data_IF_481231815292
#
_entry.id   IF_481231815292
#
_cell.length_a   1.000
_cell.length_b   1.000
_cell.length_c   1.000
_cell.angle_alpha   90.00
_cell.angle_beta   90.00
_cell.angle_gamma   90.00
#
_symmetry.space_group_name_H-M   'P 1'
#
loop_
_entity.id
_entity.type
_entity.pdbx_description
1 polymer ?
#
# COMPACT_ATOMS: atom_id res chain seq x y z
N UNK A 1 -51.19 15.91 -38.90
CA UNK A 1 -49.87 14.91 -38.45
C UNK A 1 -49.21 15.34 -37.79
N UNK A 2 -49.17 15.50 -36.12
CA UNK A 2 -48.14 16.37 -35.39
C UNK A 2 -46.99 15.78 -35.24
N UNK A 3 -46.14 16.67 -35.65
CA UNK A 3 -44.71 16.03 -35.41
C UNK A 3 -43.99 16.27 -34.27
N UNK A 4 -44.05 15.58 -33.41
CA UNK A 4 -43.48 15.70 -31.77
C UNK A 4 -42.24 14.90 -31.45
N UNK A 5 -41.21 14.57 -32.95
CA UNK A 5 -39.93 14.47 -32.76
C UNK A 5 -38.67 15.04 -32.75
N UNK A 6 -38.45 16.63 -32.22
CA UNK A 6 -37.40 17.20 -32.42
C UNK A 6 -37.22 17.62 -31.03
N UNK A 7 -38.01 18.01 -29.67
CA UNK A 7 -37.52 17.93 -28.69
C UNK A 7 -36.89 17.00 -27.36
N UNK A 8 -37.82 15.73 -27.72
CA UNK A 8 -37.09 15.15 -26.78
C UNK A 8 -35.54 14.38 -26.87
N UNK A 9 -34.90 14.29 -28.81
CA UNK A 9 -34.02 14.10 -28.23
C UNK A 9 -32.98 15.11 -28.12
N UNK A 10 -33.51 16.21 -28.23
CA UNK A 10 -32.57 17.60 -27.65
C UNK A 10 -32.04 17.49 -26.17
N UNK A 11 -33.40 17.12 -25.60
CA UNK A 11 -33.30 17.04 -24.16
C UNK A 11 -32.62 16.26 -23.30
N UNK A 12 -32.50 15.16 -24.05
CA UNK A 12 -31.62 13.84 -23.80
C UNK A 12 -30.12 13.94 -23.87
N UNK A 13 -29.62 14.47 -25.34
CA UNK A 13 -28.57 15.01 -25.21
C UNK A 13 -27.69 16.20 -24.48
N UNK A 14 -29.14 17.15 -23.76
CA UNK A 14 -28.32 18.17 -23.00
C UNK A 14 -27.72 17.16 -21.46
N UNK A 15 -29.11 16.46 -21.68
CA UNK A 15 -28.57 15.62 -20.05
C UNK A 15 -27.26 14.80 -20.13
N UNK A 16 -27.42 13.76 -21.33
CA UNK A 16 -25.90 13.17 -21.20
C UNK A 16 -24.77 14.26 -21.03
N UNK A 17 -24.75 15.16 -21.78
CA UNK A 17 -23.64 15.89 -21.77
C UNK A 17 -23.48 16.67 -20.25
N UNK A 18 -24.47 17.42 -19.76
CA UNK A 18 -24.27 17.37 -17.88
C UNK A 18 -23.99 16.55 -17.16
N UNK A 19 -24.70 14.87 -17.59
CA UNK A 19 -23.58 14.15 -16.93
C UNK A 19 -22.28 13.61 -17.07
N UNK A 20 -22.04 13.54 -17.95
CA UNK A 20 -20.39 13.49 -18.31
C UNK A 20 -19.91 14.84 -17.94
N UNK A 21 -20.17 16.02 -18.38
CA UNK A 21 -18.92 17.03 -17.59
C UNK A 21 -19.29 17.31 -16.03
N UNK A 22 -20.31 16.41 -15.33
CA UNK A 22 -20.54 16.23 -13.95
C UNK A 22 -19.70 14.58 -13.40
N UNK A 23 -19.39 14.23 -13.83
CA UNK A 23 -18.45 12.58 -14.01
C UNK A 23 -17.34 13.12 -14.09
N UNK A 24 -16.79 13.82 -15.23
CA UNK A 24 -15.72 14.36 -15.64
C UNK A 24 -14.79 15.18 -14.32
N UNK A 25 -15.71 16.08 -14.18
CA UNK A 25 -15.60 16.95 -12.59
C UNK A 25 -15.26 16.09 -11.32
N UNK A 26 -16.08 15.36 -11.09
CA UNK A 26 -15.98 14.57 -9.98
C UNK A 26 -14.85 13.57 -10.19
N UNK A 27 -14.42 13.05 -11.49
CA UNK A 27 -12.94 12.20 -11.51
C UNK A 27 -11.79 12.78 -10.82
N UNK A 28 -11.96 14.19 -12.02
CA UNK A 28 -10.89 15.42 -11.73
C UNK A 28 -11.18 15.85 -9.64
N UNK A 29 -12.00 15.91 -9.05
CA UNK A 29 -12.25 16.24 -7.66
C UNK A 29 -11.45 15.12 -6.65
N UNK A 30 -11.53 13.76 -7.28
CA UNK A 30 -11.51 12.89 -6.36
C UNK A 30 -9.80 12.19 -6.88
N UNK A 31 -8.92 12.31 -8.02
CA UNK A 31 -8.49 12.09 -8.75
C UNK A 31 -6.31 12.38 -7.94
N UNK A 32 -6.42 13.07 -7.02
CA UNK A 32 -5.47 13.10 -6.03
C UNK A 32 -5.01 12.35 -5.23
N UNK A 33 -4.02 10.83 -5.39
CA UNK A 33 -3.91 9.96 -4.59
C UNK A 33 -2.78 10.60 -4.21
N UNK A 34 -2.62 10.62 -2.39
CA UNK A 34 -1.24 11.68 -1.95
C UNK A 34 -0.61 11.16 -2.16
N UNK A 35 1.27 11.89 -2.51
CA UNK A 35 2.09 11.53 -3.00
C UNK A 35 2.78 10.67 -1.48
N UNK A 36 3.24 9.44 -2.39
CA UNK A 36 3.92 8.48 -1.74
C UNK A 36 5.08 9.13 -1.65
N UNK A 37 5.40 9.36 -0.40
CA UNK A 37 6.87 10.05 0.16
C UNK A 37 7.65 8.30 0.29
N UNK A 38 8.45 8.16 -0.95
CA UNK A 38 8.89 6.68 -0.78
C UNK A 38 10.35 7.33 -0.16
N UNK A 39 10.58 7.33 1.08
CA UNK A 39 11.51 7.77 2.03
C UNK A 39 12.72 6.63 2.17
N UNK A 40 13.83 6.06 1.79
CA UNK A 40 14.71 4.93 2.11
C UNK A 40 14.82 4.64 3.59
N UNK A 41 14.52 3.54 3.49
CA UNK A 41 14.52 2.77 4.92
C UNK A 41 15.90 3.38 5.50
N UNK A 42 15.82 4.03 6.89
CA UNK A 42 17.18 3.90 7.82
C UNK A 42 18.28 3.06 8.06
N UNK A 43 19.37 3.50 7.81
CA UNK A 43 21.00 2.24 8.18
C UNK A 43 20.23 0.76 8.55
N UNK A 44 20.21 -0.06 8.02
CA UNK A 44 20.03 -1.48 8.76
C UNK A 44 21.26 -1.73 10.54
N UNK A 45 19.68 -1.65 11.62
CA UNK A 45 20.58 -1.72 12.91
C UNK A 45 21.14 -2.96 12.99
N UNK A 46 22.15 -3.18 13.57
CA UNK A 46 23.42 -4.60 13.64
C UNK A 46 22.26 -4.83 15.10
N UNK A 47 21.52 -5.74 15.34
CA UNK A 47 21.23 -5.78 16.94
C UNK A 47 22.29 -6.75 17.56
N UNK A 48 22.48 -6.50 18.95
CA UNK A 48 23.86 -7.01 19.34
C UNK A 48 22.32 -8.46 20.05
N UNK A 49 22.55 -9.33 19.80
CA UNK A 49 21.72 -10.76 20.66
C UNK A 49 22.87 -11.48 21.51
N UNK A 50 22.17 -11.63 22.62
CA UNK A 50 22.83 -12.61 23.43
C UNK A 50 23.11 -14.02 22.94
N UNK A 51 23.45 -15.15 24.00
CA UNK A 51 22.97 -16.15 23.64
C UNK A 51 21.48 -16.71 23.45
N UNK A 52 21.86 -17.80 22.42
CA UNK A 52 20.56 -17.85 22.02
C UNK A 52 19.54 -18.68 23.31
N UNK A 53 18.46 -18.55 23.80
CA UNK A 53 18.17 -19.41 25.16
C UNK A 53 17.59 -20.56 25.30
N UNK A 54 17.78 -20.98 23.90
CA UNK A 54 17.32 -22.51 23.87
C UNK A 54 18.46 -23.24 22.54
N UNK A 55 18.56 -25.02 22.41
CA UNK A 55 19.45 -24.85 21.40
C UNK A 55 18.55 -25.16 19.87
N UNK A 56 17.66 -25.15 19.56
CA UNK A 56 16.97 -24.53 18.30
C UNK A 56 16.31 -23.10 18.10
N UNK A 57 16.97 -22.37 18.83
CA UNK A 57 16.93 -21.01 18.82
C UNK A 57 17.88 -20.29 17.54
N UNK A 58 16.95 -19.85 16.62
CA UNK A 58 17.63 -18.68 15.21
C UNK A 58 17.26 -17.52 15.56
N UNK A 59 18.27 -16.44 15.32
CA UNK A 59 18.43 -14.95 15.44
C UNK A 59 16.89 -14.49 14.28
N UNK A 60 16.27 -14.19 14.64
CA UNK A 60 15.69 -13.68 13.26
C UNK A 60 16.12 -12.04 13.60
N UNK A 61 16.79 -11.20 12.90
CA UNK A 61 16.89 -9.86 12.69
C UNK A 61 16.07 -8.93 12.47
N UNK A 62 15.66 -7.74 13.28
CA UNK A 62 14.98 -7.02 13.05
C UNK A 62 15.00 -6.18 11.74
N UNK A 63 13.95 -5.56 11.45
CA UNK A 63 13.80 -4.64 10.41
C UNK A 63 12.94 -3.76 10.27
N UNK A 64 13.17 -2.99 9.32
CA UNK A 64 12.43 -1.23 8.84
C UNK A 64 10.75 -1.79 8.21
N UNK A 65 9.75 -1.51 8.93
CA UNK A 65 8.41 -1.75 8.52
C UNK A 65 7.90 -0.13 8.37
N UNK A 66 7.51 -0.08 6.88
CA UNK A 66 7.05 1.23 6.63
C UNK A 66 5.11 1.30 6.85
N UNK A 67 5.43 2.31 7.75
CA UNK A 67 3.16 2.30 8.61
C UNK A 67 3.14 3.81 8.42
N UNK A 68 1.67 3.73 8.43
CA UNK A 68 1.49 5.35 8.53
C UNK A 68 1.99 6.49 7.81
N UNK A 69 2.95 6.46 6.97
CA UNK A 69 4.23 7.48 6.42
C UNK A 69 5.61 7.40 6.46
N UNK A 70 5.85 6.50 8.08
CA UNK A 70 7.17 6.96 9.10
C UNK A 70 7.70 5.23 9.00
N UNK A 71 8.66 5.20 9.14
CA UNK A 71 9.33 4.02 9.43
C UNK A 71 9.97 3.43 10.72
N UNK A 72 9.33 2.49 11.16
CA UNK A 72 9.16 1.97 12.48
C UNK A 72 10.11 0.65 12.28
N UNK A 73 11.07 0.81 13.53
CA UNK A 73 12.08 -0.20 13.74
C UNK A 73 11.11 -1.24 14.31
N UNK A 74 11.08 -2.77 14.01
CA UNK A 74 10.54 -3.97 14.62
C UNK A 74 12.24 -4.43 14.85
N UNK A 75 12.34 -4.87 16.41
CA UNK A 75 13.21 -5.75 16.70
C UNK A 75 12.92 -6.99 16.29
N UNK A 76 14.58 -7.35 16.32
CA UNK A 76 14.57 -9.28 15.76
C UNK A 76 14.84 -9.88 17.11
N UNK A 77 14.02 -11.01 17.19
CA UNK A 77 13.95 -12.10 18.03
C UNK A 77 14.37 -13.63 17.71
N UNK A 78 14.29 -14.52 19.05
CA UNK A 78 14.92 -16.10 19.27
C UNK A 78 13.45 -16.47 18.32
N UNK A 79 13.66 -17.20 17.42
CA UNK A 79 12.36 -17.81 16.63
C UNK A 79 13.12 -19.64 16.96
N UNK A 80 12.08 -20.33 17.21
CA UNK A 80 12.25 -21.84 17.08
C UNK A 80 13.04 -22.31 15.40
N UNK A 81 13.39 -23.08 15.26
CA UNK A 81 13.78 -23.36 13.68
C UNK A 81 12.53 -24.38 12.78
N UNK A 82 12.04 -24.54 12.22
CA UNK A 82 11.62 -24.89 11.28
C UNK A 82 12.36 -25.85 11.43
N UNK A 83 13.68 -26.58 11.05
CA UNK A 83 14.64 -27.43 10.52
C UNK A 83 15.78 -27.51 10.93
N UNK A 84 16.27 -29.23 11.91
CA UNK A 84 17.62 -29.20 12.10
C UNK A 84 19.07 -28.31 11.62
N UNK A 85 18.69 -27.80 10.03
CA UNK A 85 19.67 -27.53 9.43
C UNK A 85 19.42 -25.94 9.04
N UNK A 86 18.21 -25.53 9.37
CA UNK A 86 17.31 -24.17 8.84
C UNK A 86 18.12 -22.79 9.44
N UNK A 87 18.74 -21.90 8.62
CA UNK A 87 19.03 -20.95 8.92
C UNK A 87 18.22 -19.48 8.68
N UNK A 88 18.19 -18.04 9.09
CA UNK A 88 17.50 -17.33 8.53
C UNK A 88 18.33 -16.53 7.56
N UNK A 89 17.99 -16.94 6.67
CA UNK A 89 18.06 -15.64 5.14
C UNK A 89 17.85 -14.51 5.21
N UNK A 90 18.40 -13.55 5.05
CA UNK A 90 17.61 -12.12 4.56
C UNK A 90 17.12 -12.16 3.20
N UNK A 91 15.81 -11.82 2.78
CA UNK A 91 15.29 -10.96 1.83
C UNK A 91 15.70 -12.07 0.15
N UNK A 92 14.79 -12.86 -0.06
CA UNK A 92 14.85 -13.28 -1.43
C UNK A 92 13.57 -12.58 -1.96
#
# INVERSE_FOLDING_TARGET
MISKGGASMDRKVAIISSLMVICAMVILLLGCPPPTVRVRPPEPRVEYYGSPPYPDAVWRPGYWEHRRGDWVWISGYWARRPAPHAHWVPGH
#
